data_IF_983966897953
#
_entry.id   IF_983966897953
#
_cell.length_a   1.000
_cell.length_b   1.000
_cell.length_c   1.000
_cell.angle_alpha   90.00
_cell.angle_beta   90.00
_cell.angle_gamma   90.00
#
_symmetry.space_group_name_H-M   'P 1'
#
loop_
_entity.id
_entity.type
_entity.pdbx_description
1 polymer ?
#
# COMPACT_ATOMS: atom_id res chain seq x y z
N UNK A 1 -16.72 1.48 -14.50
CA UNK A 1 -16.58 2.10 -13.31
C UNK A 1 -16.24 0.83 -11.91
N UNK A 2 -15.42 0.34 -10.90
CA UNK A 2 -15.75 -0.66 -10.51
C UNK A 2 -15.07 0.43 -9.12
N UNK A 3 -15.67 0.79 -8.12
CA UNK A 3 -15.12 1.55 -7.45
C UNK A 3 -14.99 0.92 -6.22
N UNK A 4 -15.07 -0.49 -6.26
CA UNK A 4 -14.55 -1.57 -5.43
C UNK A 4 -13.00 -2.45 -5.39
N UNK A 5 -12.30 -1.68 -6.53
CA UNK A 5 -11.73 -2.37 -7.27
C UNK A 5 -10.21 -1.11 -5.96
N UNK A 6 -10.54 0.24 -6.77
CA UNK A 6 -9.62 1.23 -5.65
C UNK A 6 -9.82 1.18 -4.24
N UNK A 7 -11.41 0.90 -3.76
CA UNK A 7 -11.40 0.60 -2.63
C UNK A 7 -10.45 -0.04 -1.74
N UNK A 8 -10.94 -1.62 -2.35
CA UNK A 8 -9.95 -2.62 -1.94
C UNK A 8 -8.80 -2.28 -1.92
N UNK A 9 -8.10 -1.86 -2.62
CA UNK A 9 -6.94 -1.46 -3.24
C UNK A 9 -5.61 -0.77 -2.06
N UNK A 10 -6.27 0.55 -1.87
CA UNK A 10 -6.56 1.66 -0.72
C UNK A 10 -6.16 0.81 0.60
N UNK A 11 -7.07 0.57 1.36
CA UNK A 11 -7.43 -0.46 2.20
C UNK A 11 -6.38 -1.42 2.53
N UNK A 12 -6.32 -2.22 1.26
CA UNK A 12 -5.25 -3.24 1.45
C UNK A 12 -3.64 -3.09 1.55
N UNK A 13 -3.52 -1.87 0.81
CA UNK A 13 -1.96 -1.27 0.87
C UNK A 13 -1.80 -0.63 2.21
N UNK A 14 -2.67 0.11 2.46
CA UNK A 14 -3.16 1.28 3.92
C UNK A 14 -2.59 0.42 5.18
N UNK A 15 -3.36 -1.07 4.90
CA UNK A 15 -2.74 -2.14 5.85
C UNK A 15 -1.53 -2.77 6.22
N UNK A 16 -1.06 -3.01 5.03
CA UNK A 16 -0.05 -4.17 4.67
C UNK A 16 1.21 -3.16 5.12
N UNK A 17 1.71 -1.59 4.29
CA UNK A 17 2.11 -1.26 4.45
C UNK A 17 2.89 -0.44 5.82
N UNK A 18 1.61 -0.52 6.85
CA UNK A 18 2.20 0.14 8.20
C UNK A 18 2.22 -1.11 8.61
N UNK A 19 2.36 -2.19 8.49
CA UNK A 19 3.14 -3.66 8.78
C UNK A 19 4.04 -3.77 8.90
N UNK A 20 5.05 -3.03 7.99
CA UNK A 20 6.40 -3.46 7.26
C UNK A 20 7.34 -2.02 7.07
N UNK A 21 7.52 -1.69 8.45
CA UNK A 21 8.76 -0.76 8.58
C UNK A 21 9.75 -1.16 8.34
N UNK A 22 10.50 -1.49 7.06
CA UNK A 22 11.65 -2.09 6.93
C UNK A 22 12.01 -1.36 5.72
N UNK A 23 12.71 -0.13 5.54
CA UNK A 23 13.03 0.98 4.16
C UNK A 23 14.00 0.07 3.53
N UNK A 24 14.75 -1.00 3.65
CA UNK A 24 16.34 -1.90 3.03
C UNK A 24 15.44 -2.73 2.08
N UNK A 25 14.37 -2.67 2.01
CA UNK A 25 13.94 -3.70 0.88
C UNK A 25 12.12 -3.66 0.44
N UNK A 26 11.93 -2.36 -0.31
CA UNK A 26 11.11 -1.85 -0.49
C UNK A 26 10.31 -2.35 -1.87
N UNK A 27 11.16 -2.18 -2.74
CA UNK A 27 11.23 -2.58 -4.09
C UNK A 27 10.64 -4.32 -3.82
N UNK A 28 11.14 -5.29 -3.42
CA UNK A 28 11.22 -6.72 -3.08
C UNK A 28 9.48 -6.79 -2.44
N UNK A 29 9.20 -5.49 -1.36
CA UNK A 29 8.00 -5.88 -0.31
C UNK A 29 7.11 -6.01 -1.55
N UNK A 30 7.25 -4.53 -2.20
CA UNK A 30 6.18 -4.29 -3.48
C UNK A 30 5.74 -5.08 -4.13
N UNK A 31 6.99 -6.03 -5.21
CA UNK A 31 6.99 -7.37 -5.82
C UNK A 31 5.92 -8.09 -5.27
N UNK A 32 6.11 -8.71 -3.78
CA UNK A 32 5.79 -9.50 -3.05
C UNK A 32 4.25 -8.97 -2.52
N UNK A 33 3.97 -7.93 -2.27
CA UNK A 33 2.43 -7.36 -2.04
C UNK A 33 1.29 -7.36 -2.89
N UNK A 34 2.21 -6.85 -3.98
CA UNK A 34 1.65 -6.75 -5.27
C UNK A 34 0.85 -8.29 -6.26
N UNK A 35 1.92 -9.00 -5.85
CA UNK A 35 1.14 -10.76 -6.12
C UNK A 35 -0.56 -11.16 -5.05
N UNK A 36 0.18 -10.76 -3.39
CA UNK A 36 -0.83 -11.15 -2.20
C UNK A 36 -1.53 -10.27 -2.60
N UNK A 37 -1.80 -9.36 -3.07
CA UNK A 37 -2.85 -8.02 -3.53
C UNK A 37 -3.90 -8.71 -4.52
N UNK A 38 -3.08 -9.12 -6.35
CA UNK A 38 -4.12 -9.68 -7.16
C UNK A 38 -4.33 -11.01 -6.42
N UNK A 39 -3.96 -11.69 -5.18
CA UNK A 39 -4.28 -12.84 -5.24
C UNK A 39 -5.65 -12.91 -4.63
N UNK A 40 -5.78 -12.02 -3.34
CA UNK A 40 -6.84 -11.46 -2.46
C UNK A 40 -8.07 -10.35 -3.22
N UNK A 41 -7.41 -9.93 -4.05
CA UNK A 41 -8.98 -9.11 -5.17
C UNK A 41 -9.18 -10.00 -6.14
N UNK A 42 -8.55 -11.34 -6.61
CA UNK A 42 -9.44 -11.96 -7.15
C UNK A 42 -10.09 -12.96 -5.96
N UNK A 43 -9.63 -13.13 -5.13
CA UNK A 43 -10.58 -14.08 -3.48
C UNK A 43 -11.61 -12.74 -3.52
N UNK A 44 -11.55 -11.36 -3.60
CA UNK A 44 -13.12 -10.92 -3.13
C UNK A 44 -13.38 -10.86 -4.70
N UNK A 45 -13.14 -11.34 -5.93
CA UNK A 45 -14.07 -11.12 -6.68
C UNK A 45 -14.08 -10.41 -7.56
N UNK A 46 -12.64 -8.88 -7.78
CA UNK A 46 -12.10 -8.32 -8.22
C UNK A 46 -11.89 -8.56 -9.19
N UNK A 47 -10.99 -8.43 -10.41
CA UNK A 47 -10.44 -8.61 -11.88
C UNK A 47 -9.64 -7.78 -11.79
N UNK A 48 -8.04 -8.59 -12.13
CA UNK A 48 -6.72 -7.93 -11.86
C UNK A 48 -6.54 -6.91 -12.90
N UNK A 49 -7.10 -7.13 -14.34
CA UNK A 49 -7.94 -5.89 -15.46
C UNK A 49 -8.28 -4.42 -14.94
N UNK A 50 -9.40 -4.98 -14.04
CA UNK A 50 -9.95 -3.67 -13.70
C UNK A 50 -9.01 -3.07 -12.80
N UNK A 51 -8.83 -3.27 -12.25
CA UNK A 51 -7.78 -2.86 -10.69
C UNK A 51 -6.59 -1.99 -11.65
N UNK A 52 -5.92 -2.56 -12.87
CA UNK A 52 -4.74 -2.18 -13.24
C UNK A 52 -5.38 -1.05 -13.95
N UNK A 53 -6.52 -1.09 -14.94
CA UNK A 53 -7.20 -0.21 -15.90
C UNK A 53 -7.16 1.12 -14.87
N UNK A 54 -7.21 1.49 -13.30
CA UNK A 54 -7.90 2.38 -12.85
C UNK A 54 -6.88 3.04 -11.57
N UNK A 55 -5.42 2.19 -11.63
CA UNK A 55 -4.52 2.19 -10.50
C UNK A 55 -2.77 1.54 -11.17
N UNK A 56 -3.34 1.32 -12.33
CA UNK A 56 -2.08 0.89 -13.23
C UNK A 56 -1.33 0.02 -12.78
N UNK A 57 0.31 0.47 -12.83
CA UNK A 57 1.18 -1.21 -12.11
C UNK A 57 1.05 -0.95 -10.56
N UNK A 58 0.66 -1.69 -10.15
CA UNK A 58 -0.04 -2.02 -8.71
C UNK A 58 1.49 -1.90 -7.43
N UNK A 59 2.28 -3.02 -8.22
CA UNK A 59 3.69 -2.79 -7.68
C UNK A 59 4.28 -1.54 -7.19
N UNK A 60 4.15 -0.54 -8.69
CA UNK A 60 4.49 0.96 -8.46
C UNK A 60 3.82 1.48 -7.49
N UNK A 61 2.55 1.67 -7.48
CA UNK A 61 1.89 2.60 -6.03
C UNK A 61 1.78 1.89 -5.22
N UNK A 62 2.39 0.41 -4.68
CA UNK A 62 2.80 -0.13 -3.25
C UNK A 62 4.16 0.16 -3.04
N UNK A 63 5.49 0.09 -3.76
CA UNK A 63 6.53 0.74 -3.88
C UNK A 63 5.78 2.21 -3.11
N UNK A 64 5.68 3.11 -3.87
CA UNK A 64 5.43 4.89 -3.51
C UNK A 64 4.54 5.00 -2.17
N UNK A 65 3.95 3.74 -1.73
CA UNK A 65 3.37 3.98 -0.58
C UNK A 65 3.89 3.39 0.58
N UNK A 66 5.13 2.42 0.50
CA UNK A 66 6.02 1.95 1.17
C UNK A 66 6.84 3.16 1.32
N UNK A 67 7.07 3.39 0.52
CA UNK A 67 8.46 4.75 0.30
C UNK A 67 7.47 5.95 1.78
N UNK A 68 6.66 6.28 1.20
CA UNK A 68 5.81 7.46 2.13
C UNK A 68 5.71 7.35 3.24
N UNK A 69 5.47 5.78 4.00
CA UNK A 69 5.23 5.23 5.29
C UNK A 69 6.17 4.75 5.92
N UNK A 70 7.80 5.12 5.46
CA UNK A 70 9.24 4.94 5.77
C UNK A 70 9.74 6.04 6.26
N UNK A 71 9.05 7.32 5.34
CA UNK A 71 9.08 8.58 5.61
C UNK A 71 8.81 9.18 6.57
N UNK A 72 7.45 8.46 6.65
CA UNK A 72 6.68 9.51 7.86
C UNK A 72 6.53 8.51 9.05
N UNK A 73 7.20 7.21 9.27
CA UNK A 73 7.03 6.62 10.33
C UNK A 73 8.55 7.36 10.81
N UNK A 74 9.59 7.62 10.03
CA UNK A 74 10.89 8.16 10.82
C UNK A 74 10.79 9.99 11.37
N UNK A 75 9.36 10.25 10.83
CA UNK A 75 9.30 11.76 11.43
C UNK A 75 8.22 11.79 12.94
N UNK A 76 7.72 10.45 13.11
CA UNK A 76 7.01 10.41 14.10
C UNK A 76 7.63 10.27 15.56
N UNK A 77 8.30 11.33 15.71
CA UNK A 77 9.56 11.75 17.01
C UNK A 77 9.16 13.29 17.18
N UNK A 78 7.91 13.58 16.84
CA UNK A 78 7.09 14.81 16.76
C UNK A 78 6.45 14.14 18.73
N UNK A 79 7.06 14.28 19.97
CA UNK A 79 6.08 14.45 21.08
C UNK A 79 5.18 15.29 21.18
N UNK A 80 4.09 15.12 21.28
CA UNK A 80 3.10 16.22 21.62
C UNK A 80 2.95 16.88 22.69
N UNK A 81 3.65 18.58 22.49
CA UNK A 81 3.62 19.26 23.72
C UNK A 81 4.12 19.17 24.74
N UNK A 82 4.77 20.50 25.51
CA UNK A 82 3.75 21.11 26.48
C UNK A 82 3.15 22.31 25.90
N UNK A 83 1.86 22.65 26.36
CA UNK A 83 1.42 24.14 26.07
C UNK A 83 2.05 24.63 27.41
N UNK A 84 2.14 25.94 27.16
CA UNK A 84 3.18 26.61 27.72
C UNK A 84 1.95 27.77 27.90
#
# INVERSE_FOLDING_TARGET
MSEHAIEFLRGWIGEKVQCQHSPIKIDKQAETLAKECCAKAAEAGILLEDIQEEVGDIQELIASRLEEAVEEGSSEARPDKPAE
#
